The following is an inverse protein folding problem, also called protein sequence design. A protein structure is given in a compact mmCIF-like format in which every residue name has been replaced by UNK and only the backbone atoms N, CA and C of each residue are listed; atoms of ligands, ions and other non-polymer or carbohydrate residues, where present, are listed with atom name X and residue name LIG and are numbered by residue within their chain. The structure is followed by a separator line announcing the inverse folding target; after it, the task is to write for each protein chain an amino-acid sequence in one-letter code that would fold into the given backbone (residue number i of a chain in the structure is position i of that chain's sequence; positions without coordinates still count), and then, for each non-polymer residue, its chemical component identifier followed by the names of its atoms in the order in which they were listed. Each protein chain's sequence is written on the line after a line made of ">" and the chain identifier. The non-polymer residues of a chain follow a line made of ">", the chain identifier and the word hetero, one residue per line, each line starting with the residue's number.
data_IF_536803785764
#
_entry.id   IF_536803785764
#
_cell.length_a   1.000
_cell.length_b   1.000
_cell.length_c   1.000
_cell.angle_alpha   90.00
_cell.angle_beta   90.00
_cell.angle_gamma   90.00
#
_symmetry.space_group_name_H-M   'P 1'
#
loop_
_entity.id
_entity.type
_entity.pdbx_description
1 polymer ?
#
# COMPACT_ATOMS: atom_id res chain seq x y z
N UNK A 1 -15.23 -15.79 -16.20
CA UNK A 1 -16.11 -15.91 -14.95
C UNK A 1 -14.96 -15.03 -13.73
N UNK A 2 -15.24 -14.13 -13.05
CA UNK A 2 -14.49 -13.54 -12.01
C UNK A 2 -14.32 -14.19 -10.88
N UNK A 3 -13.55 -14.86 -10.24
CA UNK A 3 -13.93 -15.59 -8.76
C UNK A 3 -14.87 -14.50 -7.95
N UNK A 4 -15.69 -13.93 -7.00
CA UNK A 4 -16.02 -13.16 -5.83
C UNK A 4 -15.04 -13.41 -4.97
N UNK A 5 -15.17 -12.02 -4.47
CA UNK A 5 -14.28 -11.31 -2.98
C UNK A 5 -14.32 -12.42 -2.01
N UNK A 6 -15.78 -13.11 -2.07
CA UNK A 6 -15.51 -14.01 -0.74
C UNK A 6 -14.82 -15.08 -0.86
N UNK A 7 -14.28 -15.60 -2.08
CA UNK A 7 -14.38 -17.33 -2.67
C UNK A 7 -12.64 -17.00 -2.56
N UNK A 8 -12.60 -15.59 -2.66
CA UNK A 8 -10.77 -15.41 -2.79
C UNK A 8 -10.19 -14.97 -1.56
N UNK A 9 -11.42 -14.66 -0.58
CA UNK A 9 -10.80 -14.46 1.05
C UNK A 9 -10.94 -16.24 1.53
N UNK A 10 -11.20 -16.76 1.58
CA UNK A 10 -11.77 -18.51 1.74
C UNK A 10 -10.57 -18.91 1.24
N UNK A 11 -9.79 -19.01 0.05
CA UNK A 11 -8.08 -19.23 -0.31
C UNK A 11 -7.55 -18.99 0.06
N UNK A 12 -6.88 -17.52 0.27
CA UNK A 12 -6.35 -17.15 1.51
C UNK A 12 -6.13 -17.96 2.89
N UNK A 13 -7.18 -18.16 3.27
CA UNK A 13 -7.18 -18.64 4.74
C UNK A 13 -6.94 -20.18 4.60
N UNK A 14 -7.45 -20.86 3.78
CA UNK A 14 -6.54 -22.29 3.27
C UNK A 14 -5.28 -22.42 2.89
N UNK A 15 -4.85 -21.59 2.60
CA UNK A 15 -3.47 -21.88 2.30
C UNK A 15 -2.83 -21.06 3.51
N UNK A 16 -3.36 -20.77 4.80
CA UNK A 16 -2.48 -20.03 5.84
C UNK A 16 -2.33 -21.32 6.61
N UNK A 17 -3.19 -22.49 6.36
CA UNK A 17 -3.63 -23.65 7.30
C UNK A 17 -3.11 -24.76 6.71
N UNK A 18 -2.52 -24.69 5.33
CA UNK A 18 -1.31 -25.97 4.81
C UNK A 18 0.48 -25.91 4.87
N UNK A 19 0.63 -24.61 6.06
CA UNK A 19 2.14 -24.09 6.06
C UNK A 19 2.53 -24.78 7.17
N UNK A 20 1.42 -25.19 8.35
CA UNK A 20 1.79 -25.95 9.56
C UNK A 20 2.11 -27.66 9.39
N UNK A 21 2.82 -28.09 9.36
CA UNK A 21 2.95 -29.80 9.67
C UNK A 21 3.97 -29.90 9.44
N UNK A 22 5.01 -29.68 10.42
CA UNK A 22 6.21 -30.07 10.49
C UNK A 22 6.44 -30.67 12.07
N UNK A 23 6.64 -31.55 12.68
CA UNK A 23 7.40 -31.79 14.24
C UNK A 23 7.88 -31.97 14.55
N UNK A 24 8.51 -31.69 15.70
CA UNK A 24 9.30 -31.82 16.69
C UNK A 24 11.02 -31.61 16.16
N UNK A 25 11.68 -30.81 16.90
CA UNK A 25 13.23 -30.66 18.06
C UNK A 25 13.09 -29.37 19.04
N UNK A 26 13.37 -29.54 20.04
CA UNK A 26 13.59 -28.33 20.94
C UNK A 26 14.48 -27.63 21.04
N UNK A 27 14.95 -26.44 21.78
CA UNK A 27 14.80 -25.34 21.78
C UNK A 27 16.29 -24.37 22.08
N UNK A 28 16.16 -22.95 21.77
CA UNK A 28 17.45 -22.03 22.50
C UNK A 28 17.94 -21.26 21.24
N UNK A 29 17.53 -19.92 20.69
CA UNK A 29 18.44 -18.80 20.80
C UNK A 29 17.30 -17.61 20.02
N UNK A 30 16.99 -16.93 20.80
CA UNK A 30 16.35 -15.71 20.99
C UNK A 30 17.22 -14.92 19.35
N UNK A 31 16.18 -14.19 18.70
CA UNK A 31 16.14 -13.84 17.37
C UNK A 31 17.11 -12.37 17.78
N UNK A 32 17.86 -11.43 17.20
CA UNK A 32 18.89 -10.67 17.46
C UNK A 32 18.04 -9.55 16.75
N UNK A 33 18.42 -8.53 17.75
CA UNK A 33 17.56 -7.41 17.57
C UNK A 33 18.23 -6.03 17.11
N UNK A 34 17.65 -5.56 16.13
CA UNK A 34 18.34 -4.70 15.47
C UNK A 34 18.00 -3.36 15.93
N UNK A 35 19.27 -2.85 16.66
CA UNK A 35 19.04 -1.16 16.62
C UNK A 35 19.73 -0.55 15.87
N UNK A 36 18.67 -0.04 14.89
CA UNK A 36 18.35 1.26 14.43
C UNK A 36 19.40 2.47 14.78
N UNK A 37 20.69 2.39 14.50
CA UNK A 37 21.12 4.03 15.13
C UNK A 37 21.00 4.82 13.40
N UNK A 38 20.31 6.02 13.91
CA UNK A 38 20.60 6.95 13.36
C UNK A 38 22.14 7.80 13.38
N UNK A 39 22.62 7.84 12.26
CA UNK A 39 23.91 8.92 12.10
C UNK A 39 23.33 9.71 11.31
N UNK A 40 22.92 10.12 10.90
CA UNK A 40 22.86 11.58 10.29
C UNK A 40 24.36 12.18 10.07
N UNK A 41 24.58 11.84 9.12
CA UNK A 41 26.38 12.57 8.62
C UNK A 41 26.62 13.28 7.07
N UNK A 42 26.80 14.31 6.92
CA UNK A 42 26.37 14.82 5.89
C UNK A 42 27.64 14.64 4.63
N UNK A 43 27.33 14.97 3.30
CA UNK A 43 28.89 14.67 3.13
C UNK A 43 29.59 15.73 3.19
N UNK A 44 30.59 16.13 3.80
CA UNK A 44 31.25 17.42 3.36
C UNK A 44 32.10 17.07 2.13
N UNK A 45 32.09 17.86 1.17
CA UNK A 45 32.79 17.62 0.16
C UNK A 45 34.29 18.41 0.26
N UNK A 46 35.08 17.91 0.76
CA UNK A 46 36.38 18.10 0.56
C UNK A 46 37.19 17.61 -0.28
N UNK A 47 37.97 18.47 -1.27
CA UNK A 47 38.48 17.65 -2.32
C UNK A 47 39.81 16.99 -1.65
N UNK A 48 40.00 16.17 -1.42
CA UNK A 48 40.87 15.08 -0.37
C UNK A 48 42.32 15.06 -1.84
N UNK A 49 42.76 15.89 -2.13
CA UNK A 49 44.37 16.33 -2.05
C UNK A 49 45.09 15.31 -1.51
N UNK A 50 44.83 14.13 -1.34
CA UNK A 50 46.09 13.19 -1.29
C UNK A 50 46.94 13.28 -2.15
N UNK A 51 47.62 14.12 -2.12
CA UNK A 51 49.39 14.33 -2.61
C UNK A 51 49.49 12.85 -3.10
N UNK A 52 49.37 12.31 -3.73
CA UNK A 52 50.34 10.67 -4.24
C UNK A 52 51.62 11.53 -3.70
N UNK A 53 52.25 11.37 -2.84
CA UNK A 53 53.90 10.88 -2.78
C UNK A 53 53.99 9.86 -3.17
N UNK A 54 54.37 9.76 -4.73
CA UNK A 54 55.21 9.14 -5.55
C UNK A 54 56.46 9.01 -4.90
N UNK A 55 56.56 8.19 -3.76
CA UNK A 55 57.67 7.16 -3.81
C UNK A 55 57.99 6.40 -4.91
N UNK A 56 58.32 7.47 -5.94
CA UNK A 56 59.20 6.95 -6.69
C UNK A 56 60.25 6.77 -6.22
N UNK A 57 60.17 5.32 -5.66
CA UNK A 57 61.56 4.77 -5.84
C UNK A 57 61.98 4.65 -7.04
N UNK A 58 62.29 5.90 -7.84
CA UNK A 58 63.29 5.54 -9.06
C UNK A 58 64.04 4.12 -8.64
N UNK A 59 63.74 3.31 -9.24
CA UNK A 59 64.80 2.42 -8.82
C UNK A 59 65.75 2.34 -10.05
N UNK A 60 66.29 3.35 -9.18
CA UNK A 60 67.98 3.69 -9.52
C UNK A 60 68.30 2.39 -9.96
N UNK A 61 68.74 2.22 -11.51
CA UNK A 61 70.05 1.42 -12.10
C UNK A 61 71.25 2.33 -11.77
N UNK A 62 71.47 2.47 -10.16
CA UNK A 62 72.63 2.56 -9.95
C UNK A 62 73.42 1.76 -8.96
N UNK A 63 73.73 0.77 -9.92
CA UNK A 63 75.09 -0.33 -8.95
C UNK A 63 74.51 -1.20 -7.91
N UNK A 64 73.65 -2.28 -8.34
CA UNK A 64 73.93 -3.50 -8.17
C UNK A 64 74.58 -4.28 -8.22
N UNK A 65 76.06 -3.95 -8.39
CA UNK A 65 77.15 -4.55 -8.36
C UNK A 65 77.71 -4.05 -6.97
N UNK A 66 77.94 -5.28 -5.94
CA UNK A 66 79.05 -4.54 -4.90
C UNK A 66 80.07 -5.02 -5.27
N UNK A 67 81.10 -4.65 -4.77
CA UNK A 67 82.97 -5.01 -4.91
C UNK A 67 83.05 -6.56 -4.97
N UNK A 68 81.77 -7.07 -4.12
CA UNK A 68 82.30 -8.73 -3.55
C UNK A 68 81.81 -9.34 -4.75
N UNK A 69 80.81 -8.93 -5.56
CA UNK A 69 80.13 -9.67 -6.99
C UNK A 69 81.20 -10.25 -7.91
N UNK A 70 82.46 -9.15 -8.06
CA UNK A 70 83.70 -8.88 -8.77
C UNK A 70 84.45 -10.43 -8.30
N UNK A 71 84.41 -10.06 -6.75
CA UNK A 71 85.46 -11.18 -6.40
C UNK A 71 84.77 -12.69 -6.51
N UNK A 72 83.55 -12.86 -6.09
CA UNK A 72 83.00 -14.01 -6.36
C UNK A 72 82.94 -14.59 -8.05
N UNK A 73 82.84 -13.94 -8.92
CA UNK A 73 82.86 -14.10 -10.54
C UNK A 73 84.21 -14.40 -10.65
N UNK A 74 85.40 -13.95 -9.94
CA UNK A 74 86.42 -14.26 -10.66
C UNK A 74 87.36 -15.65 -9.75
N UNK A 75 86.57 -15.62 -8.60
CA UNK A 75 87.00 -17.46 -8.03
C UNK A 75 85.94 -18.37 -8.73
N UNK A 76 84.90 -17.84 -9.45
CA UNK A 76 84.42 -18.85 -9.57
C UNK A 76 85.11 -19.37 -11.41
N UNK A 77 84.79 -21.12 -11.38
CA UNK A 77 85.43 -21.48 -12.75
C UNK A 77 84.33 -21.34 -14.32
N UNK A 78 84.83 -21.36 -15.18
CA UNK A 78 84.25 -20.59 -16.14
C UNK A 78 82.76 -21.19 -16.54
N UNK A 79 83.09 -22.98 -16.59
CA UNK A 79 82.00 -23.52 -16.71
C UNK A 79 80.82 -23.51 -15.71
N UNK A 80 80.94 -23.05 -14.65
CA UNK A 80 79.97 -23.02 -13.47
C UNK A 80 79.70 -21.71 -13.35
N UNK A 81 80.12 -20.72 -14.26
CA UNK A 81 79.43 -19.53 -14.12
C UNK A 81 78.76 -19.15 -15.17
N UNK A 82 79.24 -19.78 -16.23
CA UNK A 82 77.97 -20.44 -17.70
C UNK A 82 76.58 -20.95 -17.36
N UNK A 83 76.84 -22.42 -16.47
CA UNK A 83 75.54 -22.87 -16.18
C UNK A 83 74.68 -22.03 -14.64
N UNK A 84 75.66 -21.69 -14.01
CA UNK A 84 74.82 -20.52 -13.27
C UNK A 84 73.68 -19.64 -13.73
N UNK A 85 74.35 -18.89 -14.97
CA UNK A 85 74.00 -17.62 -15.42
C UNK A 85 72.45 -18.28 -16.36
N UNK A 86 73.00 -19.63 -17.12
CA UNK A 86 71.80 -20.60 -18.15
C UNK A 86 70.45 -20.64 -16.68
N UNK A 87 70.69 -21.16 -15.76
CA UNK A 87 70.01 -21.48 -14.59
C UNK A 87 69.37 -20.38 -14.35
N UNK A 88 69.63 -19.43 -14.00
CA UNK A 88 69.33 -18.05 -13.84
C UNK A 88 68.48 -17.26 -14.52
N UNK A 89 69.14 -17.54 -15.73
CA UNK A 89 67.76 -17.25 -17.18
C UNK A 89 66.85 -18.16 -16.90
N UNK A 90 66.87 -19.60 -17.31
CA UNK A 90 66.20 -20.15 -17.11
C UNK A 90 65.05 -20.14 -15.87
N UNK A 91 65.07 -19.87 -14.80
CA UNK A 91 64.69 -19.21 -13.45
C UNK A 91 63.48 -18.19 -13.76
N UNK A 92 64.69 -17.17 -14.25
CA UNK A 92 63.43 -15.70 -14.90
C UNK A 92 62.71 -16.16 -16.15
N UNK A 93 62.83 -16.60 -16.76
CA UNK A 93 61.98 -17.30 -17.67
C UNK A 93 60.78 -17.84 -17.30
N UNK A 94 61.11 -18.86 -16.54
CA UNK A 94 59.73 -19.99 -15.91
C UNK A 94 58.96 -18.30 -15.01
N UNK A 95 59.48 -18.20 -14.41
CA UNK A 95 58.92 -16.94 -12.75
C UNK A 95 58.21 -16.24 -14.19
N UNK A 96 58.61 -16.17 -15.08
CA UNK A 96 58.20 -14.79 -16.37
C UNK A 96 56.81 -15.45 -16.46
N UNK A 97 56.35 -16.44 -16.76
CA UNK A 97 55.71 -17.51 -17.67
C UNK A 97 54.80 -17.60 -16.48
N UNK A 98 54.63 -17.82 -15.36
CA UNK A 98 54.12 -17.40 -14.24
C UNK A 98 53.28 -16.32 -14.20
N UNK A 99 54.41 -15.40 -13.93
CA UNK A 99 53.47 -14.15 -13.79
C UNK A 99 52.53 -14.32 -15.08
N UNK A 100 52.95 -14.17 -16.14
CA UNK A 100 51.70 -13.66 -17.06
C UNK A 100 50.74 -14.33 -17.13
N UNK A 101 50.61 -15.89 -16.82
CA UNK A 101 49.57 -17.10 -16.48
C UNK A 101 48.86 -16.16 -15.28
N UNK A 102 49.23 -15.64 -14.14
CA UNK A 102 48.41 -15.31 -13.34
C UNK A 102 47.85 -14.32 -13.37
N UNK A 103 48.60 -13.29 -14.24
CA UNK A 103 48.02 -11.41 -15.06
C UNK A 103 46.90 -12.00 -15.39
N UNK A 104 47.12 -12.80 -16.68
CA UNK A 104 46.01 -13.41 -17.67
C UNK A 104 44.57 -13.95 -16.43
N UNK A 105 44.65 -14.64 -15.59
CA UNK A 105 43.83 -15.32 -14.76
C UNK A 105 42.70 -14.23 -13.91
N UNK A 106 43.64 -13.17 -13.33
CA UNK A 106 43.19 -12.13 -12.54
C UNK A 106 42.79 -11.35 -13.75
N UNK A 107 43.47 -11.20 -15.00
CA UNK A 107 42.25 -9.98 -16.21
C UNK A 107 40.90 -10.64 -16.03
N UNK A 108 41.04 -11.73 -16.77
CA UNK A 108 39.90 -12.48 -17.33
C UNK A 108 38.75 -12.55 -15.83
N UNK A 109 39.05 -12.92 -14.94
CA UNK A 109 38.16 -12.93 -13.92
C UNK A 109 37.83 -11.48 -13.04
N UNK A 110 38.36 -10.34 -13.45
CA UNK A 110 38.15 -9.33 -12.87
C UNK A 110 36.83 -8.72 -14.04
N UNK A 111 37.46 -8.74 -15.34
CA UNK A 111 36.14 -8.78 -16.32
C UNK A 111 35.25 -9.22 -16.79
N UNK A 112 35.49 -10.31 -16.36
CA UNK A 112 34.05 -11.71 -15.90
C UNK A 112 33.25 -11.21 -14.39
N UNK A 113 33.56 -10.75 -13.75
CA UNK A 113 33.15 -10.24 -12.69
C UNK A 113 32.38 -8.39 -12.67
N UNK A 114 33.27 -7.46 -13.70
CA UNK A 114 32.11 -6.75 -13.97
C UNK A 114 31.71 -6.94 -14.60
N UNK A 115 31.40 -7.63 -15.68
CA UNK A 115 30.36 -7.73 -16.96
C UNK A 115 29.08 -8.49 -15.98
N UNK A 116 29.14 -9.07 -14.92
CA UNK A 116 28.35 -9.32 -14.08
C UNK A 116 27.10 -8.67 -13.47
N UNK A 117 28.67 -8.08 -12.61
CA UNK A 117 27.82 -6.66 -11.53
C UNK A 117 27.13 -5.27 -13.18
N UNK A 118 27.68 -5.13 -14.09
CA UNK A 118 26.81 -4.19 -15.19
C UNK A 118 25.76 -4.93 -15.56
N UNK A 119 25.75 -6.32 -15.76
CA UNK A 119 24.14 -6.86 -16.27
C UNK A 119 23.25 -7.10 -14.94
N UNK A 120 23.79 -7.38 -13.23
CA UNK A 120 23.09 -7.11 -12.33
C UNK A 120 22.47 -5.51 -12.02
N UNK A 121 23.54 -4.54 -12.28
CA UNK A 121 22.76 -3.44 -12.40
C UNK A 121 21.46 -2.74 -13.27
N UNK A 122 22.10 -3.19 -14.98
CA UNK A 122 21.29 -3.07 -15.69
C UNK A 122 19.85 -3.86 -15.62
N UNK A 123 19.54 -4.96 -14.84
CA UNK A 123 18.36 -5.82 -14.34
C UNK A 123 17.70 -4.64 -13.25
N UNK A 124 18.19 -4.46 -12.63
CA UNK A 124 17.63 -3.51 -11.12
C UNK A 124 17.31 -2.26 -11.43
N UNK A 125 18.14 -1.47 -12.17
CA UNK A 125 17.23 0.02 -13.05
C UNK A 125 16.49 -0.35 -13.65
N UNK A 126 16.47 -1.59 -14.33
CA UNK A 126 14.75 -2.04 -15.77
C UNK A 126 13.43 -2.32 -14.28
N UNK A 127 13.53 -2.98 -13.54
CA UNK A 127 12.73 -3.54 -12.33
C UNK A 127 12.73 -2.21 -11.45
N UNK A 128 13.42 -1.34 -11.28
CA UNK A 128 13.19 -0.09 -10.76
C UNK A 128 12.68 1.00 -11.75
N UNK A 129 12.66 1.02 -12.79
CA UNK A 129 11.65 1.44 -13.62
C UNK A 129 10.53 1.56 -13.77
N UNK A 130 10.48 -0.08 -13.85
CA UNK A 130 9.07 -0.95 -13.81
C UNK A 130 8.36 -0.58 -12.53
N UNK A 131 8.73 -0.58 -11.10
CA UNK A 131 8.49 -0.46 -10.14
C UNK A 131 7.32 0.93 -10.08
N UNK A 132 8.48 1.69 -10.53
CA UNK A 132 8.16 3.22 -10.55
C UNK A 132 7.27 3.79 -11.43
N UNK A 133 6.84 3.46 -12.32
CA UNK A 133 5.93 3.18 -13.49
C UNK A 133 4.56 2.69 -12.92
N UNK A 134 4.80 1.94 -12.11
CA UNK A 134 3.54 0.76 -11.73
C UNK A 134 2.89 1.57 -10.32
N UNK A 135 3.78 2.36 -9.39
CA UNK A 135 3.87 3.34 -8.25
C UNK A 135 3.02 4.72 -8.44
N UNK A 136 3.33 5.17 -9.96
CA UNK A 136 2.61 6.29 -10.81
C UNK A 136 0.94 5.94 -10.52
N UNK A 137 0.84 5.08 -11.30
CA UNK A 137 -0.32 4.43 -11.84
C UNK A 137 -1.24 4.48 -10.57
N UNK A 138 -0.78 3.57 -9.40
CA UNK A 138 -1.59 3.14 -8.18
C UNK A 138 -1.45 4.48 -7.50
N UNK A 139 -0.86 5.70 -7.52
CA UNK A 139 -0.81 6.63 -6.73
C UNK A 139 -2.27 7.58 -7.28
N UNK A 140 -2.44 7.19 -8.89
CA UNK A 140 -3.27 7.89 -9.51
C UNK A 140 -4.70 7.57 -9.52
N UNK A 141 -5.12 6.10 -9.63
CA UNK A 141 -5.82 5.74 -9.09
C UNK A 141 -6.57 5.63 -7.68
N UNK A 142 -5.35 6.35 -6.67
CA UNK A 142 -5.67 6.20 -5.00
C UNK A 142 -6.42 7.82 -5.32
N UNK A 143 -5.79 8.09 -6.04
CA UNK A 143 -6.52 9.93 -5.93
C UNK A 143 -8.09 9.95 -6.56
N UNK A 144 -7.87 9.05 -7.25
CA UNK A 144 -9.78 9.33 -8.17
C UNK A 144 -10.76 8.51 -7.27
N UNK A 145 -9.95 7.37 -6.42
CA UNK A 145 -11.10 7.05 -5.14
C UNK A 145 -11.43 7.93 -4.30
N UNK A 146 -10.63 8.25 -3.79
CA UNK A 146 -10.01 9.73 -2.78
C UNK A 146 -11.45 10.96 -3.44
N UNK A 147 -11.43 11.21 -4.45
CA UNK A 147 -12.31 12.36 -5.69
C UNK A 147 -14.13 11.88 -5.03
N UNK A 148 -14.12 10.00 -5.84
CA UNK A 148 -15.31 10.02 -5.96
C UNK A 148 -15.79 9.52 -4.17
N UNK A 149 -14.92 9.52 -3.04
CA UNK A 149 -15.48 8.98 -1.82
C UNK A 149 -15.56 10.69 -1.09
N UNK A 150 -15.09 11.48 -1.80
CA UNK A 150 -15.48 12.52 -1.50
C UNK A 150 -17.09 13.27 -2.20
N UNK A 151 -17.14 12.93 -3.42
CA UNK A 151 -17.95 13.34 -3.90
C UNK A 151 -19.61 12.30 -3.54
N UNK A 152 -19.39 10.88 -3.13
CA UNK A 152 -20.17 10.58 -1.84
C UNK A 152 -20.43 11.00 -0.88
N UNK A 153 -19.54 11.36 0.15
CA UNK A 153 -19.84 11.80 1.40
C UNK A 153 -20.37 13.17 1.27
N UNK A 154 -20.25 13.56 -0.01
CA UNK A 154 -21.26 15.05 0.41
C UNK A 154 -22.67 14.78 -0.73
N UNK A 155 -22.47 13.84 -1.14
CA UNK A 155 -24.33 13.13 -1.57
C UNK A 155 -24.92 12.73 -0.30
N UNK A 156 -24.14 12.06 0.35
CA UNK A 156 -24.79 11.67 1.45
C UNK A 156 -25.52 12.57 2.26
N UNK A 157 -24.36 13.10 2.85
CA UNK A 157 -24.99 14.80 3.72
C UNK A 157 -25.76 15.46 3.04
N UNK A 158 -25.88 15.73 1.94
CA UNK A 158 -27.24 16.25 0.94
C UNK A 158 -28.29 15.82 1.38
N UNK A 159 -28.26 14.10 1.24
CA UNK A 159 -29.48 13.25 1.13
C UNK A 159 -30.39 13.19 2.70
N UNK A 160 -28.99 13.51 3.55
CA UNK A 160 -29.13 13.07 5.29
C UNK A 160 -30.32 14.57 5.26
N UNK A 161 -29.76 16.05 5.17
CA UNK A 161 -30.70 16.53 5.66
C UNK A 161 -31.81 17.17 4.55
N UNK A 162 -32.00 16.62 3.51
CA UNK A 162 -33.45 16.21 2.82
C UNK A 162 -33.99 15.56 3.73
N UNK A 163 -34.04 14.11 3.95
CA UNK A 163 -34.61 13.15 4.67
C UNK A 163 -34.87 13.81 5.89
N UNK A 164 -33.97 14.82 6.84
CA UNK A 164 -34.55 15.43 7.83
C UNK A 164 -35.71 16.38 7.29
N UNK A 165 -35.47 16.94 5.74
CA UNK A 165 -36.57 18.46 6.20
C UNK A 165 -38.00 17.46 5.58
N UNK A 166 -37.75 16.06 5.06
CA UNK A 166 -38.80 15.43 4.97
C UNK A 166 -39.57 15.08 6.09
N UNK A 167 -38.73 14.77 7.05
CA UNK A 167 -39.68 14.08 8.38
C UNK A 167 -40.30 15.27 8.83
N UNK A 168 -39.51 16.58 9.09
CA UNK A 168 -40.14 17.64 9.50
C UNK A 168 -41.52 18.17 8.99
N UNK A 169 -41.68 17.92 7.98
CA UNK A 169 -42.67 18.22 6.69
C UNK A 169 -43.63 17.04 7.07
N UNK A 170 -43.33 15.69 6.98
CA UNK A 170 -44.54 14.73 7.15
C UNK A 170 -45.16 14.78 8.92
N UNK A 171 -44.18 15.73 9.71
CA UNK A 171 -44.87 15.98 11.15
C UNK A 171 -45.90 16.75 10.78
N UNK A 172 -45.75 18.27 10.13
CA UNK A 172 -46.37 19.21 9.82
C UNK A 172 -47.43 19.03 9.58
N UNK A 173 -47.71 18.27 8.12
CA UNK A 173 -48.70 17.84 7.39
C UNK A 173 -49.40 16.38 8.35
N UNK A 174 -49.00 16.07 9.56
CA UNK A 174 -49.85 15.23 10.11
C UNK A 174 -50.60 15.75 11.01
N UNK A 175 -49.99 16.64 11.56
CA UNK A 175 -50.62 17.70 12.78
C UNK A 175 -51.29 18.64 12.13
N UNK A 176 -51.60 18.74 11.05
CA UNK A 176 -52.53 19.25 9.65
C UNK A 176 -53.80 18.97 9.91
N UNK A 177 -53.32 17.74 9.55
CA UNK A 177 -54.84 16.25 9.23
C UNK A 177 -55.35 16.25 10.57
N UNK A 178 -55.10 16.34 11.73
CA UNK A 178 -55.72 15.70 12.86
C UNK A 178 -56.22 17.38 13.56
N UNK A 179 -55.93 18.55 13.02
CA UNK A 179 -56.67 19.36 13.21
C UNK A 179 -58.06 19.86 12.01
N UNK A 180 -57.74 19.22 11.11
CA UNK A 180 -58.67 19.27 10.07
C UNK A 180 -59.69 18.63 9.99
N UNK A 181 -59.82 17.35 10.91
CA UNK A 181 -60.11 16.32 11.08
C UNK A 181 -61.32 16.68 12.57
N UNK A 182 -60.34 17.28 13.23
CA UNK A 182 -61.46 18.08 14.62
C UNK A 182 -62.44 18.92 14.22
N UNK A 183 -61.76 19.87 13.09
CA UNK A 183 -62.54 21.01 12.73
C UNK A 183 -63.92 20.40 11.92
N UNK A 184 -63.85 19.40 11.05
CA UNK A 184 -64.88 18.61 10.22
C UNK A 184 -65.62 17.95 10.84
N UNK A 185 -65.15 17.45 12.14
CA UNK A 185 -65.86 16.77 12.75
C UNK A 185 -67.04 18.00 13.84
N UNK A 186 -66.29 18.84 13.75
CA UNK A 186 -67.03 19.72 15.01
C UNK A 186 -68.18 20.48 14.36
N UNK A 187 -67.91 20.85 12.78
CA UNK A 187 -68.90 21.81 11.77
C UNK A 187 -69.57 20.92 11.05
N UNK A 188 -69.75 18.96 11.27
CA UNK A 188 -70.61 18.62 10.76
C UNK A 188 -71.50 18.54 12.15
N UNK A 189 -70.78 17.65 13.63
CA UNK A 189 -71.82 18.13 14.75
C UNK A 189 -72.91 19.08 14.48
N UNK A 190 -72.10 20.45 14.56
CA UNK A 190 -72.99 21.67 14.24
C UNK A 190 -73.65 21.88 13.52
N UNK A 191 -73.72 21.19 12.42
CA UNK A 191 -74.85 21.02 11.10
C UNK A 191 -75.87 20.51 11.30
N UNK A 192 -75.55 19.15 11.78
CA UNK A 192 -76.45 18.31 12.40
C UNK A 192 -77.51 18.60 13.61
N UNK A 193 -76.82 19.44 14.60
CA UNK A 193 -77.61 19.74 15.73
C UNK A 193 -78.56 20.79 15.17
N UNK A 194 -78.44 21.69 14.50
CA UNK A 194 -78.64 22.58 13.56
C UNK A 194 -80.16 22.34 13.02
N UNK A 195 -79.91 21.26 11.71
CA UNK A 195 -80.79 20.17 11.24
C UNK A 195 -81.98 19.63 12.29
N UNK A 196 -81.66 19.09 13.42
CA UNK A 196 -82.65 18.73 14.23
C UNK A 196 -83.50 19.68 15.10
N UNK A 197 -82.59 20.62 15.47
CA UNK A 197 -83.66 21.88 15.53
C UNK A 197 -84.07 22.39 14.80
N UNK A 198 -84.46 22.57 13.36
CA UNK A 198 -85.26 22.33 12.35
C UNK A 198 -86.53 22.16 12.45
N UNK A 199 -85.97 20.26 12.57
CA UNK A 199 -87.18 19.52 12.08
C UNK A 199 -88.08 19.67 13.72
N UNK A 200 -87.43 19.92 14.90
CA UNK A 200 -88.20 20.06 16.08
C UNK A 200 -89.40 21.16 16.21
N UNK A 201 -88.83 22.07 15.63
CA UNK A 201 -90.00 23.55 14.84
C UNK A 201 -90.81 22.84 13.88
N UNK A 202 -90.68 21.86 12.73
CA UNK A 202 -91.29 21.58 11.89
C UNK A 202 -92.84 20.51 12.33
N UNK A 203 -92.19 20.06 13.61
CA UNK A 203 -92.40 18.58 14.12
C UNK A 203 -92.60 18.46 15.79
N UNK A 204 -93.07 19.13 16.61
CA UNK A 204 -92.98 19.61 17.59
C UNK A 204 -93.01 18.14 18.16
N UNK A 205 -93.85 16.88 18.12
CA UNK A 205 -94.37 15.83 18.59
C UNK A 205 -92.74 14.26 17.94
N UNK A 206 -92.15 15.11 17.38
CA UNK A 206 -90.86 13.92 16.71
C UNK A 206 -90.05 13.62 17.72
N UNK A 207 -89.95 12.26 17.97
CA UNK A 207 -88.98 11.78 18.67
C UNK A 207 -87.71 11.77 18.20
N UNK A 208 -86.67 12.55 18.01
CA UNK A 208 -85.24 12.49 17.86
C UNK A 208 -84.57 12.31 18.90
N UNK A 209 -84.72 11.17 19.89
CA UNK A 209 -83.58 10.70 20.51
C UNK A 209 -83.09 9.53 20.12
N UNK A 210 -83.44 8.75 19.10
CA UNK A 210 -82.58 7.71 18.34
C UNK A 210 -81.80 8.13 17.26
N UNK A 211 -81.47 9.58 16.85
CA UNK A 211 -80.76 10.26 16.11
C UNK A 211 -79.42 10.28 16.70
N UNK A 212 -78.88 10.09 15.78
CA UNK A 212 -76.86 10.02 16.20
C UNK A 212 -76.37 10.05 14.59
N UNK A 213 -75.48 10.87 14.64
CA UNK A 213 -74.28 10.97 13.57
C UNK A 213 -73.65 10.08 13.18
N UNK A 214 -73.44 9.40 14.56
CA UNK A 214 -72.33 8.27 14.33
C UNK A 214 -73.13 7.04 13.36
N UNK A 215 -74.60 7.42 13.27
CA UNK A 215 -75.47 5.84 12.53
C UNK A 215 -75.36 6.11 11.41
N UNK A 216 -75.22 5.03 10.43
CA UNK A 216 -76.12 4.93 9.11
C UNK A 216 -77.17 4.10 9.30
N UNK A 217 -77.50 4.75 7.88
CA UNK A 217 -79.25 3.99 7.51
C UNK A 217 -79.27 3.14 6.62
N UNK A 218 -79.20 1.99 6.79
CA UNK A 218 -79.64 0.52 6.39
C UNK A 218 -80.49 -0.15 6.28
N UNK A 219 -81.52 -0.01 5.06
CA UNK A 219 -82.88 -0.47 5.06
C UNK A 219 -84.02 0.43 5.37
N UNK A 220 -83.57 1.60 6.04
CA UNK A 220 -84.09 2.93 6.63
C UNK A 220 -84.66 2.83 8.07
N UNK A 221 -83.34 1.67 8.31
CA UNK A 221 -83.33 1.60 10.14
C UNK A 221 -81.52 2.37 10.16
N UNK A 222 -81.62 3.35 11.49
CA UNK A 222 -80.40 3.63 11.66
C UNK A 222 -79.83 2.49 12.62
N UNK A 223 -78.44 1.86 11.94
CA UNK A 223 -77.70 1.01 12.58
C UNK A 223 -76.52 1.58 12.70
N UNK A 224 -75.70 1.11 14.10
CA UNK A 224 -74.38 1.78 14.19
C UNK A 224 -73.37 1.33 12.67
N UNK A 225 -72.22 2.12 12.52
CA UNK A 225 -71.52 1.86 12.02
C UNK A 225 -70.46 1.22 12.12
N UNK A 226 -70.23 -0.35 11.07
CA UNK A 226 -69.33 -0.69 11.63
C UNK A 226 -68.03 0.13 11.40
N UNK A 227 -66.82 0.48 11.96
CA UNK A 227 -65.05 0.90 11.74
C UNK A 227 -64.67 0.19 10.83
#
# INVERSE_FOLDING_TARGET
>A
MAMSHEDMLKRARQLKKQKTTTPDTSPSAPPPRIELHEETSEPDLEPLTRKFKSRGKKHGRKHNYLRHDVNLLRTQDLKTLHESILANLHKAEASNFMLMDQFNLLSTQKSFDSEQKEQALVLSQTETSRLTTEVAELTNQVKKKDELLADLHNQLKTLEAEKKSWVLKEKDLLNSSELLKDQIGSSLNMGFQLALDQVCVLCPDADLSPTDISKSVVNGQLVDADD
#
